data_IF_498160410018
#
_entry.id   IF_498160410018
#
_cell.length_a   1.000
_cell.length_b   1.000
_cell.length_c   1.000
_cell.angle_alpha   90.00
_cell.angle_beta   90.00
_cell.angle_gamma   90.00
#
_symmetry.space_group_name_H-M   'P 1'
#
loop_
_entity.id
_entity.type
_entity.pdbx_description
1 polymer ?
#
# COMPACT_ATOMS: atom_id res chain seq x y z
N UNK A 1 23.13 -23.38 -13.74
CA UNK A 1 21.65 -22.34 -13.97
C UNK A 1 21.30 -22.94 -12.09
N UNK A 2 21.19 -21.66 -11.19
CA UNK A 2 20.62 -22.15 -9.97
C UNK A 2 19.57 -21.72 -9.98
N UNK A 3 18.61 -22.77 -9.78
CA UNK A 3 17.23 -22.57 -9.65
C UNK A 3 16.49 -20.80 -9.20
N UNK A 4 16.19 -19.96 -9.25
CA UNK A 4 15.64 -18.91 -8.45
C UNK A 4 14.57 -19.28 -7.24
N UNK A 5 15.09 -19.27 -6.35
CA UNK A 5 14.12 -19.71 -5.28
C UNK A 5 12.43 -18.65 -5.65
N UNK A 6 11.60 -19.61 -4.86
CA UNK A 6 10.08 -18.68 -5.25
C UNK A 6 10.24 -17.34 -4.73
N UNK A 7 9.66 -16.48 -5.20
CA UNK A 7 9.25 -15.04 -5.78
C UNK A 7 7.77 -14.87 -5.08
N UNK A 8 7.97 -13.28 -4.94
CA UNK A 8 6.41 -12.56 -4.89
C UNK A 8 5.98 -12.30 -6.03
N UNK A 9 4.64 -13.04 -6.24
CA UNK A 9 4.11 -12.58 -7.29
C UNK A 9 2.66 -12.08 -7.18
N UNK A 10 2.70 -10.83 -7.25
CA UNK A 10 0.96 -10.91 -6.32
C UNK A 10 -0.02 -11.15 -7.29
N UNK A 11 -0.12 -11.22 -8.75
CA UNK A 11 -0.65 -10.88 -9.75
C UNK A 11 -1.59 -12.51 -9.83
N UNK A 12 -0.20 -13.18 -9.44
CA UNK A 12 -0.86 -14.77 -9.57
C UNK A 12 -2.01 -15.14 -8.45
N UNK A 13 -1.81 -14.28 -7.16
CA UNK A 13 -2.63 -14.38 -6.17
C UNK A 13 -4.35 -14.30 -5.89
N UNK A 14 -5.13 -15.11 -6.34
CA UNK A 14 -6.71 -15.20 -6.40
C UNK A 14 -7.10 -15.76 -6.14
N UNK A 15 -7.50 -16.67 -4.94
CA UNK A 15 -8.61 -17.66 -4.80
C UNK A 15 -9.68 -16.75 -5.57
N UNK A 16 -10.45 -17.32 -6.21
CA UNK A 16 -11.57 -17.07 -6.16
C UNK A 16 -12.49 -15.33 -6.69
N UNK A 17 -11.63 -14.49 -6.81
CA UNK A 17 -12.93 -13.36 -6.95
C UNK A 17 -13.36 -13.98 -8.51
N UNK A 18 -14.48 -13.40 -8.37
CA UNK A 18 -15.40 -14.00 -8.89
C UNK A 18 -14.70 -14.28 -9.99
N UNK A 19 -15.16 -15.04 -11.00
CA UNK A 19 -14.54 -15.05 -12.21
C UNK A 19 -15.45 -14.14 -13.47
N UNK A 20 -17.03 -14.18 -12.98
CA UNK A 20 -17.80 -12.77 -13.64
C UNK A 20 -17.21 -11.72 -13.46
N UNK A 21 -16.81 -11.34 -11.94
CA UNK A 21 -15.32 -9.80 -12.31
C UNK A 21 -14.64 -9.68 -12.19
N UNK A 22 -13.95 -10.91 -12.14
CA UNK A 22 -12.45 -10.66 -13.26
C UNK A 22 -12.46 -10.94 -14.87
N UNK A 23 -13.61 -11.57 -15.20
CA UNK A 23 -13.61 -10.93 -17.02
C UNK A 23 -14.85 -10.26 -17.75
N UNK A 24 -15.26 -9.05 -16.46
CA UNK A 24 -16.13 -8.33 -17.27
C UNK A 24 -17.64 -8.68 -17.38
N UNK A 25 -18.33 -9.78 -16.80
CA UNK A 25 -19.31 -10.25 -17.06
C UNK A 25 -20.09 -10.64 -16.03
N UNK A 26 -19.91 -9.85 -14.89
CA UNK A 26 -20.53 -9.63 -14.01
C UNK A 26 -22.29 -8.77 -14.38
N UNK A 27 -23.50 -10.42 -14.31
CA UNK A 27 -24.55 -10.05 -14.75
C UNK A 27 -25.22 -10.43 -14.03
N UNK A 28 -25.91 -9.46 -12.14
CA UNK A 28 -26.95 -9.87 -11.28
C UNK A 28 -27.99 -8.47 -11.61
N UNK A 29 -28.94 -9.12 -11.41
CA UNK A 29 -30.39 -8.42 -11.37
C UNK A 29 -30.31 -8.04 -9.69
N UNK A 30 -29.50 -6.83 -9.36
CA UNK A 30 -29.24 -6.72 -7.81
C UNK A 30 -30.59 -6.95 -7.13
N UNK A 31 -30.60 -7.01 -5.58
CA UNK A 31 -31.77 -6.75 -5.00
C UNK A 31 -32.10 -5.25 -4.87
N UNK A 32 -31.30 -4.10 -5.45
CA UNK A 32 -31.85 -2.94 -6.17
C UNK A 32 -32.94 -3.07 -7.34
N UNK A 33 -33.22 -4.46 -7.80
CA UNK A 33 -34.58 -3.52 -8.32
C UNK A 33 -35.64 -2.93 -7.78
N UNK A 34 -35.83 -2.75 -6.82
CA UNK A 34 -36.56 -1.60 -5.94
C UNK A 34 -36.27 -0.11 -6.53
N UNK A 35 -34.98 -0.26 -7.05
CA UNK A 35 -34.66 0.90 -7.75
C UNK A 35 -34.61 1.44 -9.29
N UNK A 36 -35.45 0.60 -9.71
CA UNK A 36 -35.54 0.58 -11.56
C UNK A 36 -36.25 1.44 -11.82
N UNK A 37 -36.94 2.60 -11.32
CA UNK A 37 -38.04 3.25 -11.79
C UNK A 37 -37.32 4.95 -11.56
N UNK A 38 -36.25 5.03 -10.86
CA UNK A 38 -35.36 6.61 -11.03
C UNK A 38 -34.76 6.62 -12.16
N UNK A 39 -35.42 7.74 -12.79
CA UNK A 39 -34.45 8.02 -14.18
C UNK A 39 -33.43 8.97 -13.75
N UNK A 40 -32.06 8.48 -14.87
CA UNK A 40 -31.10 9.24 -14.96
C UNK A 40 -31.18 10.82 -14.06
N UNK A 41 -31.39 11.24 -13.24
CA UNK A 41 -31.80 12.42 -12.73
C UNK A 41 -30.29 12.76 -11.98
N UNK A 42 -29.59 13.47 -12.33
CA UNK A 42 -28.33 14.17 -11.95
C UNK A 42 -27.42 13.11 -10.36
N UNK A 43 -27.95 12.14 -11.16
CA UNK A 43 -27.08 11.00 -9.80
C UNK A 43 -26.10 10.83 -9.77
N UNK A 44 -25.15 11.33 -10.22
CA UNK A 44 -23.70 11.50 -10.07
C UNK A 44 -22.67 11.82 -9.07
N UNK A 45 -23.85 12.62 -8.19
CA UNK A 45 -23.02 13.21 -7.20
C UNK A 45 -23.80 13.09 -5.67
N UNK A 46 -24.51 11.77 -5.52
CA UNK A 46 -25.13 11.18 -4.40
C UNK A 46 -24.56 9.57 -3.73
N UNK A 47 -23.21 9.50 -4.03
CA UNK A 47 -22.13 8.39 -3.55
C UNK A 47 -22.59 8.48 -1.91
N UNK A 48 -23.22 7.81 -1.68
CA UNK A 48 -23.31 7.39 0.10
C UNK A 48 -22.07 5.71 0.35
N UNK A 49 -21.71 5.81 1.42
CA UNK A 49 -21.59 4.42 1.58
C UNK A 49 -22.37 3.78 2.46
N UNK A 50 -22.75 2.57 2.05
CA UNK A 50 -23.45 1.69 3.16
C UNK A 50 -22.68 1.49 3.98
N UNK A 51 -23.26 1.72 5.77
CA UNK A 51 -22.93 1.29 6.95
C UNK A 51 -22.62 -0.34 6.89
N UNK A 52 -21.50 -1.41 7.23
CA UNK A 52 -21.45 -2.20 7.11
C UNK A 52 -20.71 -2.51 8.32
N UNK A 53 -20.61 -4.24 8.66
CA UNK A 53 -20.20 -4.59 9.64
C UNK A 53 -19.32 -6.05 8.96
N UNK A 54 -17.90 -5.84 9.42
CA UNK A 54 -17.34 -7.19 9.55
C UNK A 54 -17.68 -8.12 10.59
N UNK A 55 -16.98 -9.18 10.46
CA UNK A 55 -16.83 -10.48 11.31
C UNK A 55 -15.86 -9.61 12.91
N UNK A 56 -15.21 -9.38 12.41
CA UNK A 56 -14.34 -9.04 13.23
C UNK A 56 -14.84 -7.90 14.54
N UNK A 57 -14.22 -7.84 15.88
CA UNK A 57 -14.38 -7.04 16.76
C UNK A 57 -13.86 -5.53 16.11
N UNK A 58 -14.87 -4.50 16.96
CA UNK A 58 -14.27 -3.17 16.74
C UNK A 58 -13.00 -2.66 17.03
N UNK A 59 -12.47 -1.76 16.02
CA UNK A 59 -10.76 -1.35 16.48
C UNK A 59 -11.02 -0.89 17.73
N UNK A 60 -9.97 -1.28 18.37
CA UNK A 60 -9.32 -0.11 19.75
C UNK A 60 -8.10 0.56 19.19
N UNK A 61 -8.40 2.07 19.51
CA UNK A 61 -6.91 2.69 18.76
C UNK A 61 -5.73 2.23 19.81
N UNK A 62 -4.98 1.87 19.67
CA UNK A 62 -3.62 2.00 20.52
C UNK A 62 -3.08 3.18 21.43
N UNK A 63 -3.22 2.95 22.73
CA UNK A 63 -3.05 4.54 23.12
C UNK A 63 -2.04 5.20 23.33
N UNK A 64 -0.72 4.64 22.65
CA UNK A 64 0.58 5.35 22.59
C UNK A 64 0.22 6.34 20.67
N UNK A 65 -0.91 6.31 20.24
CA UNK A 65 -1.11 6.77 18.84
C UNK A 65 -1.11 8.70 18.76
N UNK A 66 -1.19 9.12 20.04
CA UNK A 66 -1.37 10.76 20.41
C UNK A 66 0.05 10.89 20.26
N UNK A 67 0.77 10.04 21.47
CA UNK A 67 2.09 10.32 21.48
C UNK A 67 3.17 10.39 20.31
N UNK A 68 3.46 9.25 19.58
CA UNK A 68 3.66 8.78 18.67
C UNK A 68 3.32 10.20 17.28
N UNK A 69 2.02 10.53 16.86
CA UNK A 69 1.98 11.81 16.56
C UNK A 69 2.72 13.10 16.64
N UNK A 70 3.18 13.14 17.69
CA UNK A 70 4.30 14.57 18.30
C UNK A 70 4.99 13.84 18.00
N UNK A 71 5.84 12.62 18.21
CA UNK A 71 7.29 12.55 17.74
C UNK A 71 7.33 12.27 15.97
N UNK A 72 6.83 11.60 15.54
CA UNK A 72 6.48 11.50 14.19
C UNK A 72 6.59 13.47 13.34
N UNK A 73 5.56 14.15 13.91
CA UNK A 73 5.91 15.37 13.08
C UNK A 73 7.19 16.46 13.33
N UNK A 74 7.77 15.99 14.62
CA UNK A 74 9.16 16.38 14.79
C UNK A 74 10.30 15.71 14.13
N UNK A 75 10.19 14.34 13.67
CA UNK A 75 11.20 13.89 12.79
C UNK A 75 10.87 13.81 11.34
N UNK A 76 9.97 14.17 10.75
CA UNK A 76 9.84 14.54 9.91
C UNK A 76 10.39 16.13 9.48
N UNK A 77 9.68 16.90 10.24
CA UNK A 77 10.64 18.29 10.31
C UNK A 77 12.11 18.51 10.35
N UNK A 78 12.62 17.43 10.85
CA UNK A 78 14.40 17.82 10.92
C UNK A 78 14.63 16.82 9.73
N UNK A 79 14.08 16.24 9.14
CA UNK A 79 14.49 15.79 7.43
C UNK A 79 14.41 16.46 6.73
N UNK A 80 13.36 17.78 6.68
CA UNK A 80 12.99 19.01 6.22
C UNK A 80 11.77 18.24 5.09
N UNK A 81 11.36 17.66 5.09
CA UNK A 81 10.06 16.58 4.24
C UNK A 81 9.15 17.89 4.05
N UNK A 82 8.94 18.34 5.42
CA UNK A 82 7.77 19.55 5.67
C UNK A 82 7.65 20.48 4.24
N UNK A 83 9.22 20.63 4.57
CA UNK A 83 9.68 22.42 3.12
C UNK A 83 9.28 21.26 2.04
N UNK A 84 9.30 20.22 1.31
CA UNK A 84 9.38 19.70 0.23
C UNK A 84 8.28 19.24 0.04
N UNK A 85 6.98 19.15 1.05
CA UNK A 85 5.60 19.27 0.84
C UNK A 85 4.91 20.77 0.82
N UNK A 86 5.46 21.84 1.49
CA UNK A 86 4.61 23.15 1.60
C UNK A 86 3.88 23.04 2.46
N UNK A 87 3.44 24.56 2.72
CA UNK A 87 2.54 24.30 3.93
C UNK A 87 1.17 23.73 3.75
N UNK A 88 0.52 23.81 2.97
CA UNK A 88 -0.93 23.17 2.40
C UNK A 88 -1.05 21.64 2.51
N UNK A 89 -0.18 20.68 1.42
CA UNK A 89 0.49 19.39 1.43
C UNK A 89 0.29 19.12 3.11
N UNK A 90 1.70 19.79 4.06
CA UNK A 90 1.89 19.41 4.92
C UNK A 90 0.69 19.44 6.27
N UNK A 91 -0.03 20.59 6.16
CA UNK A 91 -1.47 20.80 7.32
C UNK A 91 -2.22 19.41 6.65
N UNK A 92 -2.73 19.03 5.70
CA UNK A 92 -3.27 18.29 5.20
C UNK A 92 -2.78 16.33 5.80
N UNK A 93 -1.34 16.45 5.58
CA UNK A 93 -0.57 15.13 5.58
C UNK A 93 -1.04 14.78 7.17
N UNK A 94 -0.69 15.96 8.16
CA UNK A 94 -0.88 15.80 9.34
C UNK A 94 -2.65 16.13 10.35
N UNK A 95 -3.43 16.45 10.02
CA UNK A 95 -4.48 16.46 9.47
C UNK A 95 -5.06 14.81 9.40
N UNK A 96 -5.04 13.95 8.54
CA UNK A 96 -4.68 12.93 8.45
C UNK A 96 -4.58 11.89 9.53
N UNK A 97 -3.16 12.23 10.74
CA UNK A 97 -3.45 11.66 11.45
C UNK A 97 -2.94 9.99 11.24
N UNK A 98 -1.81 10.07 10.52
CA UNK A 98 -1.87 8.52 10.46
C UNK A 98 -1.49 7.12 11.93
N UNK A 99 -0.31 7.91 12.62
CA UNK A 99 -0.38 7.40 13.80
C UNK A 99 -1.93 6.88 14.77
N UNK A 100 -3.09 7.41 13.87
CA UNK A 100 -4.18 6.67 14.30
C UNK A 100 -4.58 5.73 13.37
N UNK A 101 -4.29 5.92 12.04
CA UNK A 101 -4.78 4.56 11.35
C UNK A 101 -4.03 3.27 11.56
N UNK A 102 -2.44 2.85 12.17
CA UNK A 102 -1.60 2.42 12.76
C UNK A 102 -2.27 2.02 14.15
N UNK A 103 -2.48 2.70 14.87
CA UNK A 103 -3.06 2.66 16.40
C UNK A 103 -4.74 1.84 16.12
N UNK A 104 -5.27 1.71 14.98
CA UNK A 104 -6.51 0.85 14.94
C UNK A 104 -5.71 -0.09 14.57
N UNK A 105 -4.94 -0.61 13.54
CA UNK A 105 -4.60 -1.88 13.26
C UNK A 105 -3.26 -2.64 13.74
N UNK A 106 -2.40 -1.86 14.65
CA UNK A 106 -2.02 -2.45 15.84
C UNK A 106 -2.28 -2.29 17.28
N UNK A 107 -2.84 -2.54 17.85
CA UNK A 107 -3.03 -2.80 19.45
C UNK A 107 -2.74 -3.26 20.07
N UNK A 108 -1.64 -3.64 20.03
CA UNK A 108 -0.84 -5.06 20.87
C UNK A 108 0.03 -5.44 20.26
N UNK A 109 0.68 -4.16 20.42
CA UNK A 109 2.27 -3.83 19.77
C UNK A 109 3.59 -3.86 20.89
N UNK A 110 4.89 -3.57 20.90
CA UNK A 110 6.05 -2.85 21.04
C UNK A 110 5.88 -1.52 21.11
N UNK A 111 6.31 -0.70 22.04
CA UNK A 111 6.26 0.77 21.71
C UNK A 111 7.28 1.01 20.45
N UNK A 112 8.67 0.63 20.49
CA UNK A 112 9.24 1.14 19.39
C UNK A 112 8.47 0.67 18.02
N UNK A 113 8.23 -0.93 17.77
CA UNK A 113 7.81 -1.18 16.47
C UNK A 113 6.59 -0.22 15.70
N UNK A 114 5.94 -0.13 16.94
CA UNK A 114 4.74 1.00 17.01
C UNK A 114 4.82 2.11 16.39
N UNK A 115 5.82 2.64 16.78
CA UNK A 115 6.16 4.35 16.92
C UNK A 115 7.09 3.86 15.32
N UNK A 116 7.98 2.53 14.83
CA UNK A 116 8.50 2.29 13.27
C UNK A 116 7.57 2.49 12.47
N UNK A 117 6.46 1.77 12.75
CA UNK A 117 4.90 1.49 12.05
C UNK A 117 4.43 3.20 11.85
N UNK A 118 4.18 3.40 12.42
CA UNK A 118 3.44 4.64 12.87
C UNK A 118 4.62 6.27 12.02
N UNK A 119 5.85 6.07 12.00
CA UNK A 119 7.24 7.16 11.34
C UNK A 119 6.65 6.20 9.46
N UNK A 120 6.96 4.97 9.31
CA UNK A 120 7.05 4.53 8.06
C UNK A 120 5.66 5.37 7.40
N UNK A 121 4.69 4.57 7.79
CA UNK A 121 2.90 5.15 7.13
C UNK A 121 3.02 6.53 6.99
N UNK A 122 3.76 7.75 7.91
CA UNK A 122 3.52 8.93 7.80
C UNK A 122 4.47 9.11 6.60
N UNK A 123 5.69 8.92 6.61
CA UNK A 123 6.22 9.29 5.57
C UNK A 123 6.22 8.93 4.08
N UNK A 124 5.41 7.46 4.01
CA UNK A 124 4.99 7.09 3.10
C UNK A 124 3.50 7.66 2.42
N UNK A 125 2.91 7.95 3.61
CA UNK A 125 1.64 8.80 2.66
C UNK A 125 1.71 10.23 2.21
N UNK A 126 3.48 10.85 3.02
CA UNK A 126 3.49 12.13 2.58
C UNK A 126 4.47 12.33 1.63
N UNK A 127 5.04 10.76 1.04
CA UNK A 127 5.78 10.77 -0.14
C UNK A 127 4.59 10.80 -0.97
N UNK A 128 3.86 9.94 -0.81
CA UNK A 128 2.08 9.37 -1.77
C UNK A 128 1.37 10.76 -2.27
N UNK A 129 1.43 11.35 -1.47
CA UNK A 129 0.81 13.01 -1.48
C UNK A 129 1.80 13.74 -2.49
N UNK A 130 2.96 13.67 -2.27
CA UNK A 130 3.92 14.17 -3.21
C UNK A 130 3.72 13.77 -4.56
N UNK A 131 3.47 12.47 -4.93
CA UNK A 131 3.37 11.73 -6.03
C UNK A 131 2.15 12.13 -6.72
N UNK A 132 1.22 12.62 -6.05
CA UNK A 132 -0.24 12.07 -6.92
C UNK A 132 -0.47 13.70 -6.71
N UNK A 133 -0.69 14.53 -5.54
CA UNK A 133 -1.46 15.48 -5.28
C UNK A 133 -0.68 17.03 -5.71
N UNK A 134 0.81 17.33 -5.98
CA UNK A 134 1.63 17.94 -6.62
C UNK A 134 1.92 18.48 -7.44
N UNK A 135 2.40 19.93 -7.87
CA UNK A 135 3.02 19.66 -9.38
C UNK A 135 3.84 19.08 -9.76
N UNK A 136 4.62 18.36 -8.75
CA UNK A 136 5.48 17.30 -9.43
C UNK A 136 4.76 15.67 -10.01
N UNK A 137 3.50 15.87 -10.30
CA UNK A 137 2.95 14.33 -10.49
C UNK A 137 3.41 13.94 -11.58
N UNK A 138 2.99 15.72 -12.90
CA UNK A 138 3.75 15.19 -14.30
C UNK A 138 5.42 14.64 -14.20
N UNK A 139 6.25 14.98 -12.99
CA UNK A 139 7.85 15.64 -12.78
C UNK A 139 8.00 13.69 -12.74
N UNK A 140 8.19 13.04 -13.49
CA UNK A 140 8.89 11.48 -13.09
C UNK A 140 10.60 12.05 -13.33
N UNK A 141 11.16 13.02 -13.29
CA UNK A 141 12.59 12.89 -13.45
C UNK A 141 12.85 12.51 -11.77
N UNK A 142 12.07 13.46 -10.93
CA UNK A 142 12.33 13.67 -9.39
C UNK A 142 11.76 12.41 -8.67
N UNK A 143 10.59 12.18 -9.07
CA UNK A 143 10.52 10.76 -8.49
C UNK A 143 10.86 9.29 -9.27
N UNK A 144 11.76 9.24 -10.27
CA UNK A 144 12.55 8.15 -10.93
C UNK A 144 13.70 8.28 -9.34
N UNK A 145 14.63 9.59 -9.59
CA UNK A 145 15.55 9.51 -8.57
C UNK A 145 15.61 9.27 -6.65
N UNK A 146 13.73 9.54 -6.62
CA UNK A 146 13.64 8.74 -5.36
C UNK A 146 13.77 7.18 -5.70
N UNK A 147 13.10 6.55 -6.42
CA UNK A 147 13.14 5.39 -6.39
C UNK A 147 14.51 4.53 -6.79
N UNK A 148 15.29 5.34 -7.30
CA UNK A 148 17.11 4.63 -7.63
C UNK A 148 17.28 5.04 -5.95
N UNK A 149 17.32 6.07 -5.43
CA UNK A 149 18.05 5.95 -3.89
C UNK A 149 17.43 5.24 -3.12
N UNK A 150 16.17 4.75 -3.49
CA UNK A 150 15.53 3.95 -2.72
C UNK A 150 16.29 2.36 -2.94
N UNK A 151 16.59 1.99 -4.25
CA UNK A 151 17.52 0.70 -4.52
C UNK A 151 18.55 0.36 -3.97
N UNK A 152 19.03 1.88 -4.20
CA UNK A 152 20.79 2.06 -3.18
C UNK A 152 20.67 1.62 -1.64
N UNK A 153 19.50 1.29 -1.13
CA UNK A 153 19.41 2.22 0.36
C UNK A 153 18.82 0.31 0.41
N UNK A 154 17.90 -0.59 -0.17
CA UNK A 154 17.85 -2.12 -0.36
C UNK A 154 18.96 -3.10 -0.42
N UNK A 155 19.40 -2.45 -1.63
CA UNK A 155 20.64 -3.20 -1.70
C UNK A 155 22.00 -3.26 -1.21
N UNK A 156 22.21 -2.29 -0.55
CA UNK A 156 23.22 -1.67 0.97
C UNK A 156 23.57 -3.11 1.50
N UNK A 157 22.20 -3.79 1.88
CA UNK A 157 23.32 -5.31 2.54
C UNK A 157 23.95 -6.23 1.92
N UNK A 158 22.66 -6.35 0.82
CA UNK A 158 22.67 -7.69 -0.17
C UNK A 158 23.08 -6.82 -1.67
N UNK A 159 24.32 -6.33 -2.03
CA UNK A 159 23.88 -5.98 -3.26
C UNK A 159 24.43 -7.15 -4.44
N UNK A 160 24.58 -7.99 -4.06
CA UNK A 160 24.33 -9.35 -4.95
C UNK A 160 23.13 -10.36 -4.81
N UNK A 161 21.94 -9.28 -4.31
CA UNK A 161 20.34 -10.23 -4.03
C UNK A 161 19.95 -10.33 -5.53
N UNK A 162 20.15 -11.17 -6.16
CA UNK A 162 19.66 -11.64 -7.51
C UNK A 162 17.58 -10.91 -8.25
N UNK A 163 17.19 -11.32 -6.90
CA UNK A 163 15.75 -10.78 -6.64
C UNK A 163 15.89 -10.07 -7.03
N UNK A 164 16.22 -8.72 -6.08
CA UNK A 164 16.47 -7.08 -5.91
C UNK A 164 16.99 -6.57 -7.18
N UNK A 165 18.11 -7.53 -7.67
CA UNK A 165 18.71 -6.79 -8.94
C UNK A 165 17.86 -7.09 -10.11
N UNK A 166 17.09 -8.37 -9.96
CA UNK A 166 16.18 -8.38 -11.55
C UNK A 166 14.91 -7.32 -11.45
N UNK A 167 14.38 -6.80 -9.79
CA UNK A 167 13.40 -5.99 -10.17
C UNK A 167 13.77 -4.04 -9.90
N UNK A 168 15.19 -3.78 -10.03
CA UNK A 168 15.93 -2.78 -10.56
C UNK A 168 15.65 -2.77 -11.68
N UNK A 169 16.33 -3.97 -12.57
CA UNK A 169 16.33 -4.24 -13.88
C UNK A 169 14.96 -3.58 -14.78
N UNK A 170 14.11 -4.70 -14.41
CA UNK A 170 12.94 -3.66 -14.28
C UNK A 170 12.28 -2.58 -14.84
N UNK A 171 12.54 -1.72 -13.58
CA UNK A 171 12.28 -0.11 -12.84
C UNK A 171 13.22 0.29 -13.99
N UNK A 172 14.81 -0.05 -14.13
CA UNK A 172 15.31 0.74 -15.24
C UNK A 172 14.78 0.42 -16.57
N UNK A 173 14.86 -0.38 -17.05
CA UNK A 173 13.88 -0.89 -18.74
C UNK A 173 12.51 0.27 -18.67
N UNK A 174 12.06 -0.11 -17.60
CA UNK A 174 10.74 1.10 -17.89
C UNK A 174 11.19 2.31 -17.62
N UNK A 175 12.06 2.99 -16.92
CA UNK A 175 12.20 4.42 -17.02
C UNK A 175 13.55 4.70 -18.58
N UNK A 176 13.95 3.48 -19.03
CA UNK A 176 14.37 4.02 -20.58
C UNK A 176 13.31 3.82 -21.78
N UNK A 177 12.53 3.35 -21.35
CA UNK A 177 11.57 3.14 -22.46
C UNK A 177 10.58 4.34 -22.10
N UNK A 178 10.17 5.44 -20.87
CA UNK A 178 9.97 6.65 -21.55
C UNK A 178 10.43 7.37 -21.57
N UNK A 179 11.79 7.42 -21.10
CA UNK A 179 12.54 8.63 -20.46
C UNK A 179 14.41 8.41 -21.62
N UNK A 180 14.28 7.66 -22.41
CA UNK A 180 15.57 7.65 -22.87
C UNK A 180 16.92 8.28 -23.02
N UNK A 181 16.49 9.56 -22.57
CA UNK A 181 17.69 10.49 -22.56
C UNK A 181 18.71 10.43 -21.79
N UNK A 182 18.09 10.02 -20.19
CA UNK A 182 18.42 9.95 -19.13
C UNK A 182 19.66 8.97 -18.62
N UNK A 183 21.02 9.60 -18.69
CA UNK A 183 22.24 8.61 -18.46
C UNK A 183 22.11 8.12 -16.89
N UNK A 184 21.73 8.24 -16.07
CA UNK A 184 21.69 7.60 -15.08
C UNK A 184 20.43 6.33 -15.01
N UNK A 185 19.54 6.83 -16.07
CA UNK A 185 18.66 5.18 -15.64
C UNK A 185 19.35 4.02 -17.04
N UNK A 186 20.61 3.69 -16.81
CA UNK A 186 21.42 2.64 -17.42
C UNK A 186 22.25 2.09 -16.37
N UNK A 187 21.66 0.66 -15.98
CA UNK A 187 22.27 -0.27 -15.19
C UNK A 187 23.27 -0.29 -14.65
N UNK A 188 24.57 -0.36 -15.80
CA UNK A 188 25.58 0.24 -15.45
C UNK A 188 26.73 1.25 -14.85
N UNK A 189 25.56 2.23 -15.07
CA UNK A 189 25.37 3.51 -14.44
C UNK A 189 25.22 3.23 -12.73
N UNK A 190 23.92 2.68 -12.52
CA UNK A 190 23.08 2.44 -11.26
C UNK A 190 24.44 1.78 -10.12
N UNK A 191 24.53 0.41 -11.01
CA UNK A 191 25.83 0.21 -10.16
C UNK A 191 27.17 0.20 -9.89
N UNK A 192 27.64 1.10 -11.16
CA UNK A 192 28.38 2.31 -10.96
C UNK A 192 28.20 2.96 -9.90
N UNK A 193 27.35 3.94 -9.52
CA UNK A 193 27.18 4.85 -8.50
C UNK A 193 26.91 3.80 -6.99
N UNK A 194 26.22 2.38 -7.44
CA UNK A 194 26.01 1.91 -5.86
C UNK A 194 27.83 1.66 -5.42
N UNK A 195 28.53 1.01 -6.15
CA UNK A 195 29.53 0.54 -5.98
C UNK A 195 30.56 1.31 -5.45
N UNK A 196 30.36 2.76 -5.84
CA UNK A 196 31.05 4.00 -5.59
C UNK A 196 30.57 4.64 -4.62
N UNK A 197 29.44 4.49 -4.32
CA UNK A 197 28.65 4.69 -2.95
C UNK A 197 29.44 3.88 -1.30
N UNK A 198 29.17 2.75 -2.03
CA UNK A 198 29.86 1.71 -0.90
C UNK A 198 31.33 2.11 -0.57
N UNK A 199 32.44 1.85 -2.15
CA UNK A 199 33.55 2.08 -1.75
C UNK A 199 34.11 3.35 -0.80
N UNK A 200 33.25 4.50 -1.01
CA UNK A 200 33.49 5.54 -0.78
C UNK A 200 32.64 6.24 1.06
N UNK A 201 31.53 5.53 1.31
CA UNK A 201 31.06 5.99 1.92
C UNK A 201 31.83 5.01 3.32
N UNK A 202 31.63 4.93 4.51
CA UNK A 202 31.90 4.22 5.89
C UNK A 202 30.59 3.16 6.19
N UNK A 203 29.29 4.25 6.13
CA UNK A 203 28.23 3.45 6.05
C UNK A 203 26.93 4.08 5.39
N UNK A 204 26.12 3.56 5.96
CA UNK A 204 25.10 4.20 4.21
C UNK A 204 24.19 5.29 5.09
N UNK A 205 24.76 5.59 6.53
CA UNK A 205 24.47 6.72 7.16
C UNK A 205 25.51 8.23 6.49
N UNK A 206 26.36 7.84 5.61
CA UNK A 206 27.14 8.88 5.23
C UNK A 206 27.10 8.91 3.79
N UNK A 207 26.28 8.36 3.18
CA UNK A 207 25.37 8.70 1.54
C UNK A 207 24.78 9.68 1.95
N UNK A 208 24.46 10.61 1.07
CA UNK A 208 23.54 11.66 0.55
C UNK A 208 22.17 11.49 -0.27
N UNK A 209 21.03 11.47 0.44
CA UNK A 209 20.22 11.59 -0.18
C UNK A 209 19.05 12.74 0.37
N UNK A 210 17.88 12.78 -0.64
CA UNK A 210 16.62 13.16 -0.38
C UNK A 210 15.80 13.07 0.88
N UNK A 211 15.43 14.30 1.24
CA UNK A 211 14.44 14.19 2.75
C UNK A 211 13.76 12.89 3.18
N UNK A 212 12.60 12.76 1.88
CA UNK A 212 12.28 11.34 1.98
C UNK A 212 13.25 9.94 2.54
N UNK A 213 14.33 9.96 1.58
CA UNK A 213 15.00 8.66 1.47
C UNK A 213 15.97 8.70 2.86
N UNK A 214 16.45 10.08 2.92
CA UNK A 214 16.48 9.93 4.44
C UNK A 214 16.04 9.61 5.83
N UNK A 215 14.81 9.86 5.04
CA UNK A 215 13.70 9.38 6.26
C UNK A 215 13.16 7.52 6.19
N UNK A 216 13.92 7.24 5.25
CA UNK A 216 13.25 5.71 4.52
C UNK A 216 14.59 5.20 4.92
N UNK A 217 15.60 5.91 4.61
CA UNK A 217 17.11 4.94 5.25
C UNK A 217 17.30 4.91 6.61
N UNK A 218 16.49 6.11 7.97
CA UNK A 218 17.24 5.45 8.96
C UNK A 218 15.64 4.64 9.28
N UNK A 219 14.48 4.37 8.71
CA UNK A 219 13.71 3.39 9.04
C UNK A 219 14.20 1.96 8.63
N UNK A 220 14.74 1.95 7.73
CA UNK A 220 14.98 0.86 6.86
C UNK A 220 16.53 0.18 8.15
N UNK A 221 17.45 1.17 8.48
CA UNK A 221 18.46 0.51 9.06
C UNK A 221 17.55 0.06 10.48
N UNK A 222 16.77 0.70 11.05
CA UNK A 222 15.94 0.50 12.32
C UNK A 222 15.65 -0.90 12.13
N UNK A 223 14.97 -1.33 11.02
CA UNK A 223 13.68 -2.14 10.84
C UNK A 223 14.84 -3.42 10.35
N UNK A 224 15.71 -3.23 9.98
CA UNK A 224 16.81 -4.80 9.81
C UNK A 224 18.20 -5.03 10.96
N UNK A 225 17.65 -4.47 12.09
CA UNK A 225 18.23 -4.08 13.13
C UNK A 225 18.04 -5.54 14.07
N UNK A 226 18.57 -6.85 14.10
CA UNK A 226 18.61 -7.94 14.91
C UNK A 226 17.73 -8.99 13.99
N UNK A 227 16.99 -8.84 12.85
CA UNK A 227 16.52 -9.38 11.95
C UNK A 227 17.40 -10.37 11.05
N UNK A 228 16.91 -11.73 10.97
CA UNK A 228 17.19 -12.60 9.67
C UNK A 228 17.26 -11.95 8.81
N UNK A 229 18.82 -12.66 7.74
CA UNK A 229 18.54 -12.18 6.45
C UNK A 229 17.35 -12.51 5.55
N UNK A 230 16.72 -13.40 5.68
CA UNK A 230 15.57 -13.87 5.01
C UNK A 230 14.45 -12.75 5.16
N UNK A 231 14.40 -12.92 6.36
CA UNK A 231 13.17 -11.73 6.56
C UNK A 231 13.68 -10.08 6.24
N UNK A 232 15.26 -9.72 6.05
CA UNK A 232 15.41 -8.48 5.21
C UNK A 232 15.19 -8.72 3.84
N UNK A 233 15.45 -9.69 3.57
CA UNK A 233 15.29 -9.49 1.76
C UNK A 233 13.73 -9.31 1.62
N UNK A 234 13.00 -10.51 2.04
CA UNK A 234 11.52 -10.31 1.57
C UNK A 234 11.09 -8.96 2.02
N UNK A 235 11.21 -8.10 3.49
CA UNK A 235 10.99 -6.36 3.84
C UNK A 235 11.29 -5.74 2.29
N UNK A 236 12.57 -6.05 1.63
CA UNK A 236 13.11 -5.14 0.53
C UNK A 236 12.23 -5.60 -0.56
N UNK A 237 12.30 -6.85 -0.96
CA UNK A 237 11.61 -6.80 -2.35
C UNK A 237 10.03 -6.33 -2.03
N UNK A 238 9.04 -6.13 -0.65
CA UNK A 238 8.24 -5.45 -0.61
C UNK A 238 8.19 -3.77 -0.92
N UNK A 239 9.12 -3.26 -0.29
CA UNK A 239 9.69 -2.05 -0.67
C UNK A 239 9.34 -2.10 -2.14
N UNK A 240 10.57 -2.51 -2.57
CA UNK A 240 10.79 -2.35 -4.55
C UNK A 240 9.82 -2.37 -5.00
N UNK A 241 9.18 -3.76 -4.64
CA UNK A 241 7.33 -3.77 -5.55
C UNK A 241 6.26 -2.75 -5.78
N UNK A 242 6.36 -2.14 -3.86
CA UNK A 242 5.68 -0.82 -3.61
C UNK A 242 5.99 0.46 -5.20
N UNK A 243 7.28 0.90 -4.64
CA UNK A 243 8.08 2.04 -5.30
C UNK A 243 7.88 1.61 -7.12
N UNK A 244 8.00 0.33 -7.12
CA UNK A 244 7.59 -0.06 -8.76
C UNK A 244 6.53 0.51 -9.06
N UNK A 245 4.96 -0.39 -7.97
CA UNK A 245 3.77 -0.04 -8.43
C UNK A 245 3.52 2.08 -8.74
N UNK A 246 4.28 2.47 -8.03
CA UNK A 246 4.32 4.46 -7.44
C UNK A 246 4.31 4.63 -8.95
N UNK A 247 5.95 4.06 -9.72
CA UNK A 247 6.06 4.37 -10.92
C UNK A 247 5.21 3.94 -12.13
N UNK A 248 4.40 2.89 -12.00
CA UNK A 248 3.89 2.37 -13.09
C UNK A 248 2.27 3.12 -13.20
N UNK A 249 1.87 3.07 -11.47
CA UNK A 249 0.57 4.32 -11.57
C UNK A 249 1.23 5.73 -11.90
N UNK A 250 2.09 6.23 -12.06
CA UNK A 250 2.36 7.38 -12.36
C UNK A 250 2.56 7.82 -13.94
N UNK A 251 3.21 6.61 -14.42
CA UNK A 251 3.44 6.50 -15.70
C UNK A 251 1.84 6.11 -16.73
N UNK A 252 0.63 5.60 -15.95
CA UNK A 252 -0.13 5.54 -16.79
C UNK A 252 -1.53 6.30 -15.95
N UNK A 253 -1.21 7.23 -15.23
CA UNK A 253 -1.71 8.78 -15.28
C UNK A 253 -1.39 9.69 -16.19
N UNK A 254 -0.05 9.26 -16.50
CA UNK A 254 0.44 10.45 -17.39
C UNK A 254 0.03 10.40 -18.92
N UNK A 255 -0.22 8.76 -18.89
CA UNK A 255 -0.27 8.34 -20.73
C UNK A 255 -2.06 8.34 -20.51
N UNK A 256 -2.53 8.63 -19.51
CA UNK A 256 -4.36 8.46 -19.22
C UNK A 256 -4.82 7.03 -19.90
N UNK A 257 -4.08 5.89 -19.25
CA UNK A 257 -4.35 4.66 -19.21
C UNK A 257 -5.49 4.30 -18.43
N UNK A 258 -6.26 3.57 -19.18
CA UNK A 258 -7.91 3.07 -18.76
C UNK A 258 -7.34 1.77 -18.06
N UNK A 259 -7.49 1.49 -17.13
CA UNK A 259 -7.30 0.06 -16.73
C UNK A 259 -8.48 -0.53 -16.59
N UNK A 260 -8.70 -1.94 -16.36
CA UNK A 260 -9.93 -2.80 -16.17
C UNK A 260 -9.44 -3.26 -15.18
N UNK A 261 -10.91 -3.29 -14.12
CA UNK A 261 -11.01 -3.81 -12.82
C UNK A 261 -9.81 -4.76 -12.32
N UNK A 262 -9.25 -5.72 -13.32
CA UNK A 262 -8.37 -6.96 -12.59
C UNK A 262 -7.48 -5.90 -13.00
N UNK A 263 -6.91 -5.36 -13.68
CA UNK A 263 -5.75 -4.57 -13.50
C UNK A 263 -5.15 -3.35 -12.74
N UNK A 264 -6.54 -2.99 -12.41
CA UNK A 264 -6.62 -2.35 -11.37
C UNK A 264 -6.34 -2.65 -9.58
N UNK A 265 -6.77 -4.04 -9.76
CA UNK A 265 -6.43 -4.51 -8.40
C UNK A 265 -5.23 -4.96 -8.56
N UNK A 266 -4.39 -5.76 -9.15
CA UNK A 266 -3.54 -6.12 -9.41
C UNK A 266 -2.28 -4.62 -9.36
N UNK A 267 -2.60 -3.65 -9.76
CA UNK A 267 -1.38 -2.47 -9.58
C UNK A 267 -1.57 -1.98 -8.18
N UNK A 268 -2.89 -1.88 -7.81
CA UNK A 268 -3.33 -1.56 -6.19
C UNK A 268 -2.94 -2.48 -5.20
N UNK A 269 -2.48 -3.72 -5.52
CA UNK A 269 -2.03 -4.36 -4.71
C UNK A 269 -0.63 -3.86 -4.14
N UNK A 270 0.32 -3.30 -5.28
CA UNK A 270 1.79 -2.76 -5.09
C UNK A 270 1.18 -1.14 -4.76
N UNK A 271 0.45 -0.33 -5.37
CA UNK A 271 0.49 0.91 -4.80
C UNK A 271 -0.07 1.34 -3.17
N UNK A 272 -0.88 0.59 -3.04
CA UNK A 272 -1.76 0.75 -1.49
C UNK A 272 -0.64 0.41 -0.56
N UNK A 273 0.66 0.40 -0.83
CA UNK A 273 1.96 0.59 0.12
C UNK A 273 1.31 -0.36 1.37
N UNK A 274 0.22 -1.90 1.87
CA UNK A 274 0.28 -2.32 2.60
C UNK A 274 0.83 -3.72 3.12
N UNK A 275 1.74 -4.20 1.56
CA UNK A 275 2.35 -5.17 1.76
C UNK A 275 3.59 -4.98 2.58
N UNK A 276 4.40 -4.40 2.70
CA UNK A 276 5.67 -4.19 3.51
C UNK A 276 5.20 -3.85 5.30
N UNK A 277 4.17 -2.90 5.40
CA UNK A 277 3.10 -3.31 7.23
C UNK A 277 2.85 -4.61 7.16
N UNK A 278 2.38 -5.49 6.45
CA UNK A 278 1.93 -6.75 6.86
C UNK A 278 3.08 -7.67 7.00
N UNK A 279 4.53 -7.66 5.91
CA UNK A 279 5.69 -8.32 5.98
C UNK A 279 6.54 -7.69 7.96
N UNK A 280 5.74 -6.68 8.12
CA UNK A 280 6.64 -6.10 9.46
C UNK A 280 6.19 -7.30 10.46
N UNK A 281 4.93 -8.30 10.08
CA UNK A 281 4.80 -9.17 10.53
C UNK A 281 6.59 -10.20 11.58
N UNK A 282 7.24 -10.46 10.79
CA UNK A 282 8.35 -10.71 10.72
C UNK A 282 8.72 -10.85 11.52
N UNK A 283 9.26 -9.03 12.21
CA UNK A 283 9.80 -8.50 13.33
C UNK A 283 8.70 -8.51 14.08
N UNK A 284 7.52 -8.70 14.50
CA UNK A 284 6.92 -9.14 15.46
C UNK A 284 7.11 -10.56 15.99
N UNK A 285 7.30 -11.63 14.67
CA UNK A 285 7.69 -12.74 15.30
C UNK A 285 9.31 -12.98 15.82
N UNK A 286 9.86 -12.02 15.57
CA UNK A 286 11.35 -11.90 16.12
C UNK A 286 11.70 -11.29 17.67
N UNK A 287 10.63 -10.41 18.24
CA UNK A 287 10.25 -9.56 19.76
C UNK A 287 9.72 -11.41 20.28
N UNK A 288 8.13 -11.94 19.82
CA UNK A 288 8.03 -12.82 20.33
C UNK A 288 8.68 -14.22 20.56
N UNK A 289 10.27 -14.33 20.06
CA UNK A 289 10.93 -15.10 19.82
C UNK A 289 11.80 -15.39 21.13
N UNK A 290 11.65 -13.65 21.18
CA UNK A 290 12.21 -13.75 22.81
C UNK A 290 11.84 -14.19 24.20
N UNK A 291 10.47 -14.29 24.28
CA UNK A 291 9.80 -15.01 25.40
C UNK A 291 9.31 -16.18 24.91
N UNK A 292 8.74 -17.09 23.85
CA UNK A 292 8.60 -17.99 23.56
C UNK A 292 9.56 -18.57 22.29
N UNK A 293 9.11 -19.93 22.23
CA UNK A 293 9.51 -20.99 21.22
C UNK A 293 8.72 -20.58 20.05
N UNK A 294 9.13 -19.56 19.24
CA UNK A 294 8.42 -19.59 17.60
C UNK A 294 9.45 -19.87 16.61
N UNK A 295 9.24 -20.38 15.77
CA UNK A 295 10.52 -20.98 14.43
C UNK A 295 10.02 -19.76 13.68
N UNK A 296 11.24 -19.45 13.02
CA UNK A 296 11.03 -18.69 11.49
C UNK A 296 10.00 -19.00 10.76
N UNK A 297 9.07 -18.53 9.81
CA UNK A 297 8.86 -18.93 8.73
C UNK A 297 9.71 -18.86 7.92
N UNK A 298 9.41 -20.08 6.92
CA UNK A 298 10.81 -20.55 5.68
C UNK A 298 9.94 -19.57 4.62
N UNK A 299 10.79 -19.53 3.36
CA UNK A 299 10.30 -18.71 2.43
C UNK A 299 9.59 -19.73 1.80
N UNK A 300 9.93 -20.93 1.84
CA UNK A 300 8.59 -22.00 0.95
C UNK A 300 7.68 -22.02 1.49
N UNK A 301 7.31 -21.33 2.58
CA UNK A 301 5.77 -21.20 3.21
C UNK A 301 5.60 -19.64 3.08
N UNK A 302 6.26 -18.70 3.23
CA UNK A 302 6.10 -17.16 3.07
C UNK A 302 5.65 -16.55 1.33
N UNK A 303 6.47 -17.57 0.50
CA UNK A 303 6.19 -17.22 -0.69
C UNK A 303 5.13 -18.60 -1.75
N UNK A 304 4.95 -19.48 -0.43
CA UNK A 304 3.72 -20.35 -0.64
C UNK A 304 2.00 -19.56 -1.19
N UNK A 305 1.73 -20.50 -2.04
CA UNK A 305 0.18 -20.14 -2.66
C UNK A 305 -0.74 -19.81 -1.56
N UNK A 306 -0.86 -20.07 -0.23
CA UNK A 306 -1.82 -19.49 0.43
C UNK A 306 -1.51 -18.72 1.52
N UNK A 307 -0.18 -18.46 1.60
CA UNK A 307 0.44 -17.34 1.96
C UNK A 307 0.17 -16.31 1.62
N UNK A 308 0.60 -16.34 0.44
CA UNK A 308 0.31 -14.85 -0.76
C UNK A 308 -1.07 -14.80 -0.70
N UNK A 309 -1.98 -15.29 -0.84
CA UNK A 309 -3.33 -15.49 -0.91
C UNK A 309 -3.74 -14.75 -0.18
N UNK A 310 -3.34 -15.16 1.27
CA UNK A 310 -4.21 -14.86 2.50
C UNK A 310 -3.69 -13.00 2.70
N UNK A 311 -2.50 -13.01 2.10
CA UNK A 311 -1.67 -11.22 2.47
C UNK A 311 -2.73 -10.59 1.36
N UNK A 312 -2.94 -11.17 -0.08
CA UNK A 312 -3.19 -10.15 -1.13
C UNK A 312 -4.70 -9.95 -0.73
N UNK A 313 -5.53 -11.16 -0.10
CA UNK A 313 -6.42 -10.25 0.68
C UNK A 313 -7.06 -9.23 1.69
N UNK A 314 -5.93 -9.39 2.47
CA UNK A 314 -5.87 -8.35 3.59
C UNK A 314 -5.76 -7.22 2.37
N UNK A 315 -4.62 -7.16 1.34
CA UNK A 315 -4.46 -5.81 0.91
C UNK A 315 -5.70 -5.54 -0.02
N UNK A 316 -6.42 -6.27 -0.39
CA UNK A 316 -7.40 -5.99 -1.29
C UNK A 316 -8.70 -4.84 -0.49
N UNK A 317 -8.60 -5.68 0.99
CA UNK A 317 -9.79 -4.95 1.58
C UNK A 317 -9.61 -4.33 2.00
N UNK A 318 -8.07 -3.52 2.48
CA UNK A 318 -7.33 -2.59 3.36
C UNK A 318 -7.60 -0.85 1.79
N UNK A 319 -7.09 -1.84 1.07
CA UNK A 319 -6.80 -0.61 -0.39
C UNK A 319 -8.55 -0.16 -0.75
N UNK A 320 -9.28 -1.23 -0.73
CA UNK A 320 -10.97 -0.83 -1.09
C UNK A 320 -11.43 -0.24 -0.26
N UNK A 321 -11.26 -0.35 1.37
CA UNK A 321 -12.00 0.40 2.21
C UNK A 321 -11.42 2.24 1.74
N UNK A 322 -9.98 1.95 1.62
CA UNK A 322 -9.36 3.62 0.93
C UNK A 322 -10.45 3.92 -0.68
N UNK A 323 -10.80 3.26 -1.60
CA UNK A 323 -11.23 3.62 -2.83
C UNK A 323 -13.07 3.82 -2.33
N UNK A 324 -13.68 3.02 -1.01
CA UNK A 324 -15.08 3.38 -0.74
C UNK A 324 -15.29 4.73 -0.14
N UNK A 325 -14.51 4.94 0.94
CA UNK A 325 -14.33 6.18 1.80
C UNK A 325 -14.06 7.07 0.98
N UNK A 326 -12.81 6.75 0.23
CA UNK A 326 -12.18 8.22 -0.13
C UNK A 326 -12.73 8.56 -1.51
N UNK A 327 -13.81 7.35 -2.26
CA UNK A 327 -14.19 8.01 -3.73
C UNK A 327 -14.96 9.86 -3.51
N UNK A 328 -15.42 10.36 -2.56
CA UNK A 328 -16.21 11.58 -2.65
C UNK A 328 -14.73 12.53 -2.51
N UNK A 329 -13.91 12.64 -2.10
CA UNK A 329 -12.58 12.99 -1.81
C UNK A 329 -12.16 13.19 -3.58
N UNK A 330 -11.43 11.95 -4.04
CA UNK A 330 -11.65 12.01 -4.97
C UNK A 330 -11.88 12.25 -6.37
N UNK A 331 -12.93 12.32 -5.96
CA UNK A 331 -14.29 12.83 -7.50
C UNK A 331 -13.80 14.11 -7.02
N UNK A 332 -14.16 15.35 -6.21
CA UNK A 332 -14.03 16.67 -5.79
C UNK A 332 -12.38 17.27 -6.15
N UNK A 333 -11.40 16.08 -6.33
CA UNK A 333 -10.12 16.49 -6.50
C UNK A 333 -10.27 16.38 -8.21
N UNK A 334 -11.19 15.89 -8.67
CA UNK A 334 -11.35 15.45 -10.55
C UNK A 334 -10.23 14.28 -11.24
N UNK A 335 -9.78 13.71 -9.85
CA UNK A 335 -8.93 12.31 -10.04
C UNK A 335 -9.38 11.18 -9.06
N UNK A 336 -11.39 11.00 -9.42
CA UNK A 336 -11.85 9.50 -9.30
C UNK A 336 -11.44 8.35 -10.05
N UNK A 337 -10.48 8.95 -11.22
CA UNK A 337 -10.22 7.50 -12.22
C UNK A 337 -9.04 6.58 -11.50
N UNK A 338 -8.96 7.03 -10.13
CA UNK A 338 -7.95 6.06 -9.41
C UNK A 338 -8.50 5.30 -8.19
N UNK A 339 -9.56 5.36 -8.57
CA UNK A 339 -10.58 4.67 -7.31
C UNK A 339 -11.60 3.00 -8.06
N UNK A 340 -11.22 2.16 -7.30
CA UNK A 340 -12.34 0.81 -7.69
C UNK A 340 -13.66 1.04 -7.70
N UNK A 341 -14.42 2.23 -6.91
CA UNK A 341 -15.38 2.55 -7.35
C UNK A 341 -15.81 2.90 -8.77
N UNK A 342 -15.03 4.16 -9.03
CA UNK A 342 -14.94 4.44 -10.41
C UNK A 342 -14.97 3.31 -11.62
N UNK A 343 -13.76 2.47 -11.42
CA UNK A 343 -13.54 1.73 -12.33
C UNK A 343 -14.56 0.71 -12.69
N UNK A 344 -15.34 0.13 -11.54
CA UNK A 344 -16.41 -1.09 -10.98
C UNK A 344 -17.81 0.15 -11.78
N UNK A 345 -17.75 0.94 -11.57
CA UNK A 345 -19.03 2.10 -12.15
C UNK A 345 -19.09 1.84 -14.37
N UNK A 346 -17.85 2.46 -14.37
CA UNK A 346 -17.56 2.10 -15.82
C UNK A 346 -17.21 0.71 -16.41
N UNK A 347 -16.86 -0.16 -15.90
CA UNK A 347 -16.75 -1.16 -16.58
C UNK A 347 -18.06 -2.09 -16.45
N UNK A 348 -18.73 -2.53 -15.38
CA UNK A 348 -20.11 -2.83 -15.79
C UNK A 348 -20.87 -2.29 -15.91
N UNK A 349 -21.05 -0.85 -16.78
CA UNK A 349 -22.24 -0.46 -16.80
C UNK A 349 -23.06 -0.17 -15.36
N UNK A 350 -22.46 -0.08 -14.21
CA UNK A 350 -23.44 0.47 -13.21
C UNK A 350 -24.52 1.62 -13.16
N UNK A 351 -25.64 2.38 -12.74
CA UNK A 351 -26.65 3.02 -12.57
C UNK A 351 -26.18 3.83 -11.93
N UNK A 352 -25.31 3.83 -11.05
CA UNK A 352 -24.37 4.94 -9.69
C UNK A 352 -23.45 4.35 -9.34
N UNK A 353 -22.75 5.46 -8.84
CA UNK A 353 -21.51 5.39 -7.96
C UNK A 353 -21.77 4.50 -6.88
N UNK A 354 -23.01 4.89 -6.18
CA UNK A 354 -23.41 3.92 -4.75
C UNK A 354 -23.79 2.76 -5.15
N UNK A 355 -24.24 2.33 -6.27
CA UNK A 355 -24.23 0.72 -6.69
C UNK A 355 -22.76 0.02 -6.95
N UNK A 356 -22.05 1.23 -7.56
CA UNK A 356 -20.41 0.38 -7.59
C UNK A 356 -20.08 0.63 -6.34
N UNK A 357 -20.17 1.11 -5.07
CA UNK A 357 -19.60 0.90 -4.17
C UNK A 357 -19.82 -0.19 -3.36
N UNK A 358 -21.48 -0.33 -3.71
CA UNK A 358 -22.26 -1.97 -2.73
C UNK A 358 -21.87 -3.00 -3.28
N UNK A 359 -20.80 -2.57 -4.35
CA UNK A 359 -20.58 -4.05 -5.19
C UNK A 359 -19.43 -4.42 -5.12
N UNK A 360 -18.20 -3.53 -4.80
CA UNK A 360 -16.95 -3.53 -4.15
C UNK A 360 -17.03 -3.84 -2.59
N UNK A 361 -18.18 -3.56 -1.56
CA UNK A 361 -18.38 -3.81 -0.70
C UNK A 361 -19.00 -5.78 -0.47
N UNK A 362 -19.71 -6.42 -1.51
CA UNK A 362 -19.89 -7.44 -1.97
C UNK A 362 -17.89 -8.69 -2.22
N UNK A 363 -17.68 -7.11 -2.67
CA UNK A 363 -16.39 -8.42 -3.00
C UNK A 363 -15.22 -8.16 -1.90
N UNK A 364 -15.47 -7.21 -0.82
CA UNK A 364 -14.79 -7.35 0.66
C UNK A 364 -14.99 -8.31 1.30
N UNK A 365 -16.65 -8.78 1.32
CA UNK A 365 -17.11 -10.14 2.01
C UNK A 365 -16.34 -11.17 1.56
N UNK A 366 -15.95 -11.50 0.16
CA UNK A 366 -15.21 -12.53 -0.42
C UNK A 366 -14.12 -12.81 -0.03
N UNK A 367 -13.64 -11.33 -0.31
CA UNK A 367 -12.06 -11.67 0.26
C UNK A 367 -11.53 -11.90 1.63
N UNK A 368 -12.46 -11.03 2.72
CA UNK A 368 -12.31 -11.66 3.98
C UNK A 368 -12.34 -13.25 4.31
N UNK A 369 -13.63 -14.23 3.45
CA UNK A 369 -14.07 -15.70 3.24
C UNK A 369 -12.64 -16.44 2.88
N UNK A 370 -12.19 -15.89 1.96
CA UNK A 370 -11.00 -16.40 1.14
C UNK A 370 -9.63 -16.20 1.63
N UNK A 371 -9.23 -15.51 2.61
CA UNK A 371 -8.22 -15.12 3.67
C UNK A 371 -8.24 -16.06 4.65
N UNK A 372 -9.63 -16.28 5.63
CA UNK A 372 -9.54 -17.45 6.36
C UNK A 372 -9.40 -18.88 5.74
N UNK A 373 -10.09 -19.05 4.32
CA UNK A 373 -9.48 -20.60 3.75
C UNK A 373 -8.25 -20.80 3.37
N UNK A 374 -7.50 -19.76 3.06
CA UNK A 374 -6.03 -19.56 2.56
C UNK A 374 -5.62 -19.94 3.85
N UNK A 375 -5.81 -19.06 4.68
CA UNK A 375 -4.73 -19.72 6.11
C UNK A 375 -5.20 -20.84 6.68
N UNK A 376 -6.77 -21.46 6.63
CA UNK A 376 -6.99 -22.88 7.01
C UNK A 376 -6.24 -23.77 6.12
N UNK A 377 -6.04 -23.80 4.93
CA UNK A 377 -5.23 -24.94 4.22
C UNK A 377 -3.94 -24.13 4.46
N UNK A 378 -2.98 -23.11 4.73
CA UNK A 378 -1.57 -22.71 5.12
C UNK A 378 -1.56 -23.60 6.67
N UNK A 379 -2.07 -23.29 7.34
CA UNK A 379 -1.98 -24.00 8.75
C UNK A 379 -2.12 -25.35 8.72
N UNK A 380 -3.06 -26.00 7.95
CA UNK A 380 -3.07 -27.58 8.00
C UNK A 380 -1.82 -28.10 7.22
N UNK A 381 -1.04 -27.38 5.87
CA UNK A 381 0.06 -28.13 5.25
C UNK A 381 1.05 -27.51 5.79
N UNK A 382 0.85 -27.48 6.67
CA UNK A 382 2.37 -26.00 7.91
C UNK A 382 2.70 -27.30 8.87
N UNK A 383 4.37 -27.84 9.13
CA UNK A 383 3.67 -28.32 10.37
C UNK A 383 4.08 -27.51 11.71
N UNK A 384 3.90 -28.35 12.12
CA UNK A 384 3.45 -27.90 14.17
C UNK A 384 4.64 -26.62 14.56
N UNK A 385 5.40 -26.92 14.35
CA UNK A 385 6.30 -25.75 14.62
C UNK A 385 6.27 -24.39 14.18
N UNK A 386 5.44 -24.39 12.52
CA UNK A 386 5.54 -23.15 11.98
C UNK A 386 4.28 -22.03 12.48
N UNK A 387 3.01 -22.86 13.11
CA UNK A 387 1.77 -22.47 13.54
C UNK A 387 1.66 -20.74 13.98
N UNK A 388 2.68 -20.97 15.25
CA UNK A 388 2.86 -19.81 15.97
C UNK A 388 3.11 -18.88 14.80
N UNK A 389 4.23 -18.66 13.89
CA UNK A 389 4.62 -17.64 13.31
C UNK A 389 2.93 -17.27 12.13
N UNK A 390 2.79 -18.56 11.69
CA UNK A 390 1.66 -18.39 10.68
C UNK A 390 0.17 -17.85 11.56
N UNK A 391 0.09 -18.20 12.72
CA UNK A 391 -1.38 -17.80 13.22
C UNK A 391 -0.91 -16.03 13.45
N UNK A 392 0.46 -15.57 13.50
CA UNK A 392 0.93 -14.21 13.75
C UNK A 392 0.74 -13.44 12.77
N UNK A 393 0.91 -13.80 11.59
CA UNK A 393 0.29 -13.16 9.84
C UNK A 393 -1.38 -12.91 9.76
N UNK A 394 -2.00 -13.94 10.13
CA UNK A 394 -3.45 -13.87 9.87
C UNK A 394 -3.88 -13.17 11.37
N UNK A 395 -3.34 -13.13 12.32
CA UNK A 395 -3.77 -11.92 13.34
C UNK A 395 -3.25 -10.63 13.06
N UNK A 396 -2.22 -10.23 12.63
CA UNK A 396 -2.53 -9.03 11.61
C UNK A 396 -3.37 -8.67 10.36
N UNK A 397 -3.69 -9.82 9.72
CA UNK A 397 -4.41 -9.27 8.72
C UNK A 397 -6.08 -9.26 9.12
N UNK A 398 -6.29 -9.75 10.47
CA UNK A 398 -7.53 -10.07 11.10
C UNK A 398 -7.75 -8.39 11.58
N UNK A 399 -6.55 -8.21 12.42
CA UNK A 399 -6.52 -6.82 12.93
C UNK A 399 -6.54 -5.68 11.90
N UNK A 400 -5.85 -5.77 10.85
CA UNK A 400 -6.02 -4.77 10.30
C UNK A 400 -7.49 -4.36 9.12
N UNK A 401 -8.31 -5.14 9.20
CA UNK A 401 -9.51 -4.92 8.41
C UNK A 401 -10.85 -4.31 9.62
N UNK A 402 -10.95 -4.38 10.77
CA UNK A 402 -11.40 -3.56 11.51
C UNK A 402 -10.72 -2.41 11.31
N UNK A 403 -9.25 -2.08 11.70
CA UNK A 403 -8.75 -0.96 11.76
C UNK A 403 -8.63 -0.11 10.84
N UNK A 404 -8.74 -0.55 9.41
CA UNK A 404 -8.79 0.16 8.34
C UNK A 404 -9.98 0.91 8.34
N UNK A 405 -10.82 -0.16 8.62
CA UNK A 405 -12.56 0.38 8.98
C UNK A 405 -12.68 1.40 9.26
N UNK A 406 -12.55 1.16 10.73
CA UNK A 406 -12.98 2.11 12.04
C UNK A 406 -11.51 3.70 11.21
N UNK A 407 -10.63 3.60 11.09
CA UNK A 407 -9.72 4.73 10.52
C UNK A 407 -10.74 5.95 9.51
N UNK A 408 -10.73 5.07 8.30
CA UNK A 408 -11.76 5.39 6.82
C UNK A 408 -13.04 6.11 7.54
N UNK A 409 -13.75 5.79 8.92
CA UNK A 409 -15.02 6.10 8.58
C UNK A 409 -14.65 7.34 9.82
N UNK A 410 -13.74 7.25 10.88
CA UNK A 410 -13.55 8.31 12.03
C UNK A 410 -12.29 9.52 11.47
N UNK A 411 -11.67 9.23 10.69
CA UNK A 411 -10.37 10.40 9.98
C UNK A 411 -11.11 11.28 9.00
N UNK A 412 -10.68 12.27 9.45
CA UNK A 412 -11.05 13.78 8.96
C UNK A 412 -10.65 13.74 7.55
N UNK A 413 -9.42 13.33 7.44
CA UNK A 413 -9.42 12.78 5.55
C UNK A 413 -10.44 12.52 4.72
N UNK A 414 -11.32 12.23 5.37
CA UNK A 414 -12.32 11.14 4.32
C UNK A 414 -13.38 12.32 4.37
N UNK A 415 -13.56 13.18 5.36
CA UNK A 415 -14.50 14.04 5.29
C UNK A 415 -14.79 14.88 4.42
N UNK A 416 -15.82 15.41 3.64
CA UNK A 416 -16.01 16.02 2.71
C UNK A 416 -17.13 16.82 3.19
N UNK A 417 -17.09 18.25 3.49
CA UNK A 417 -17.94 19.22 3.91
C UNK A 417 -19.05 19.17 3.05
N UNK A 418 -20.24 19.70 3.00
CA UNK A 418 -21.33 19.67 1.55
C UNK A 418 -21.39 21.27 1.80
N UNK A 419 -20.61 22.03 2.20
CA UNK A 419 -20.12 23.35 1.27
C UNK A 419 -18.96 23.37 0.37
N UNK A 420 -18.44 22.43 -0.31
CA UNK A 420 -17.43 22.43 -1.19
C UNK A 420 -17.80 22.00 -2.17
N UNK A 421 -19.60 21.45 -2.29
CA UNK A 421 -20.11 21.03 -3.92
C UNK A 421 -20.93 22.44 -4.26
N UNK A 422 -20.79 23.40 -3.41
CA UNK A 422 -21.45 24.51 -4.17
C UNK A 422 -20.63 25.74 -5.03
N UNK A 423 -19.35 25.31 -5.14
CA UNK A 423 -18.72 26.76 -5.38
C UNK A 423 -18.34 26.20 -6.97
N UNK A 424 -18.09 24.96 -7.86
CA UNK A 424 -18.10 24.64 -9.28
C UNK A 424 -19.19 25.00 -10.34
N UNK A 425 -20.36 25.19 -10.00
CA UNK A 425 -21.38 26.00 -10.63
C UNK A 425 -21.29 27.12 -11.02
N UNK A 426 -19.92 28.02 -11.24
CA UNK A 426 -19.78 29.18 -11.71
C UNK A 426 -18.42 29.72 -12.16
N UNK A 427 -17.97 28.74 -13.77
CA UNK A 427 -16.64 29.05 -14.31
C UNK A 427 -17.04 28.40 -15.56
N UNK A 428 -17.62 29.94 -16.31
CA UNK A 428 -17.17 30.15 -17.67
C UNK A 428 -18.23 29.14 -18.89
N UNK A 429 -19.34 30.06 -19.07
CA UNK A 429 -19.91 29.76 -20.97
C UNK A 429 -18.51 30.30 -21.65
#
# INVERSE_FOLDING_TARGET
MSEMGPSLDLDSTVLSIRSDFREGRFLRQSKSDLYRNEIRSSSENDYTVSDFQHRYPKARLNPLAAQCHDIINDWIVSLGIDKELGPSMWQSCMAAKFSEFMGYAYDDIEPNDFLWLCKYCTCFFALDTKLDDSEYAEEIDWSCDVILDMNLVLLWNEPDNERLLEGLKFILDTLMAFEASRERAQLHIIHADMVHARNKSKSLLDVKLGAFMSGFRELWLEYIEDLPAECISRQAETFQQFFKGCLLEQIGRMNGTKLSVSDYISLRRLTGGVMPLLVFSDRLIEHKRRISPISHLPDSLFYGEDMQNMLAACIDIATWHNDIFGFKKELLNNDHKNTLVYIVFHEYDCQSYTQAGELVLELVHDRIAEMELAYERLRSAAAPEFHPAIDLFIKTCRDWIPGTHEYHITSSRYVVSNSSFSDTGNLKR
#
